data_IF_871004123941
#
_entry.id   IF_871004123941
#
_cell.length_a   1.000
_cell.length_b   1.000
_cell.length_c   1.000
_cell.angle_alpha   90.00
_cell.angle_beta   90.00
_cell.angle_gamma   90.00
#
_symmetry.space_group_name_H-M   'P 1'
#
loop_
_entity.id
_entity.type
_entity.pdbx_description
1 polymer ?
#
# COMPACT_ATOMS: atom_id res chain seq x y z
N UNK A 1 -28.67 9.38 -26.36
CA UNK A 1 -29.21 9.24 -24.96
C UNK A 1 -28.19 9.49 -24.14
N UNK A 2 -28.17 10.63 -23.36
CA UNK A 2 -26.98 11.14 -22.18
C UNK A 2 -27.02 9.87 -21.20
N UNK A 3 -26.30 9.63 -20.13
CA UNK A 3 -26.41 9.07 -19.26
C UNK A 3 -27.55 9.45 -17.96
N UNK A 4 -28.21 10.77 -18.04
CA UNK A 4 -29.43 11.26 -17.30
C UNK A 4 -30.54 10.57 -17.72
N UNK A 5 -30.76 10.59 -19.27
CA UNK A 5 -31.88 10.32 -19.88
C UNK A 5 -31.99 8.52 -19.55
N UNK A 6 -30.86 8.00 -19.55
CA UNK A 6 -30.88 6.23 -19.16
C UNK A 6 -31.25 6.32 -18.13
N UNK A 7 -31.11 6.84 -16.46
CA UNK A 7 -31.00 6.54 -15.46
C UNK A 7 -32.66 6.72 -14.92
N UNK A 8 -33.29 7.72 -15.80
CA UNK A 8 -34.97 7.57 -15.61
C UNK A 8 -35.59 6.99 -16.49
N UNK A 9 -34.85 5.88 -17.15
CA UNK A 9 -35.59 4.56 -18.02
C UNK A 9 -35.56 3.20 -16.98
N UNK A 10 -36.61 2.70 -16.20
CA UNK A 10 -36.77 1.78 -15.62
C UNK A 10 -36.18 0.25 -15.81
N UNK A 11 -36.72 -0.04 -17.36
CA UNK A 11 -36.47 -1.19 -18.25
C UNK A 11 -35.35 -1.28 -19.21
N UNK A 12 -34.70 -2.71 -18.68
CA UNK A 12 -33.95 -2.80 -19.42
C UNK A 12 -32.29 -2.76 -19.56
N UNK A 13 -31.90 -1.96 -18.64
CA UNK A 13 -30.77 -1.51 -18.77
C UNK A 13 -29.91 -2.74 -17.23
N UNK A 14 -29.11 -2.29 -17.75
CA UNK A 14 -27.70 -3.32 -17.31
C UNK A 14 -26.93 -2.81 -16.65
N UNK A 15 -26.36 -1.96 -15.52
CA UNK A 15 -25.66 -0.98 -15.13
C UNK A 15 -24.40 -1.78 -15.09
N UNK A 16 -23.09 -1.30 -15.69
CA UNK A 16 -21.67 -1.57 -15.41
C UNK A 16 -20.96 -0.74 -14.20
N UNK A 17 -20.15 -1.80 -13.57
CA UNK A 17 -19.17 -0.87 -12.96
C UNK A 17 -17.76 -1.27 -13.21
N UNK A 18 -16.77 -0.55 -13.26
CA UNK A 18 -15.72 -0.19 -13.18
C UNK A 18 -14.81 0.20 -12.23
N UNK A 19 -13.41 -0.61 -11.97
CA UNK A 19 -12.43 -0.40 -10.98
C UNK A 19 -11.47 -0.58 -11.20
N UNK A 20 -10.80 1.36 -11.08
CA UNK A 20 -9.43 1.19 -10.90
C UNK A 20 -8.64 1.05 -9.67
N UNK A 21 -7.67 0.25 -9.47
CA UNK A 21 -7.08 0.27 -8.06
C UNK A 21 -5.64 0.15 -9.03
N UNK A 22 -5.12 1.29 -8.26
CA UNK A 22 -3.82 1.28 -8.15
C UNK A 22 -2.97 1.07 -7.19
N UNK A 23 -1.99 0.42 -7.20
CA UNK A 23 -1.08 -0.24 -5.99
C UNK A 23 0.41 0.50 -6.39
N UNK A 24 0.61 1.11 -5.93
CA UNK A 24 2.55 1.62 -6.55
C UNK A 24 2.27 2.21 -7.64
N UNK A 25 3.29 1.58 -9.16
CA UNK A 25 3.17 1.89 -10.57
C UNK A 25 2.11 0.92 -10.69
N UNK A 26 1.90 -0.23 -10.08
CA UNK A 26 0.42 -0.68 -10.77
C UNK A 26 -0.92 -0.52 -11.15
N UNK A 27 -1.74 -0.46 -12.00
CA UNK A 27 -2.61 -0.02 -12.45
C UNK A 27 -3.40 -1.28 -12.59
N UNK A 28 -4.84 -1.56 -12.22
CA UNK A 28 -5.66 -2.58 -12.37
C UNK A 28 -6.96 -2.43 -12.31
N UNK A 29 -7.55 -2.64 -13.62
CA UNK A 29 -8.43 -2.31 -14.63
C UNK A 29 -9.54 -3.34 -14.28
N UNK A 30 -10.45 -3.16 -13.23
CA UNK A 30 -11.56 -4.61 -13.61
C UNK A 30 -13.03 -3.82 -13.51
N UNK A 31 -13.94 -4.77 -14.33
CA UNK A 31 -14.96 -4.66 -14.63
C UNK A 31 -15.77 -6.41 -13.94
N UNK A 32 -17.35 -5.75 -13.60
CA UNK A 32 -18.31 -6.18 -12.65
C UNK A 32 -18.98 -7.60 -14.32
N UNK A 33 -18.82 -6.69 -15.49
CA UNK A 33 -19.50 -7.15 -16.68
C UNK A 33 -18.43 -8.62 -17.12
N UNK A 34 -19.35 -9.70 -17.40
CA UNK A 34 -18.44 -10.95 -17.94
C UNK A 34 -18.09 -10.88 -19.37
N UNK A 35 -18.22 -10.27 -20.50
CA UNK A 35 -17.91 -9.83 -21.42
C UNK A 35 -16.71 -9.02 -21.80
N UNK A 36 -15.94 -8.34 -20.37
CA UNK A 36 -14.84 -7.03 -20.68
C UNK A 36 -15.46 -5.75 -21.14
N UNK A 37 -14.79 -4.71 -20.96
CA UNK A 37 -15.41 -3.63 -21.61
C UNK A 37 -14.17 -3.04 -21.87
N UNK A 38 -14.42 -2.22 -23.19
CA UNK A 38 -13.12 -1.51 -23.26
C UNK A 38 -13.85 -0.04 -23.87
N UNK A 39 -13.09 1.09 -22.99
CA UNK A 39 -14.13 2.46 -22.61
C UNK A 39 -13.24 3.41 -24.01
N UNK A 40 -14.08 3.82 -24.94
CA UNK A 40 -13.59 5.00 -25.38
C UNK A 40 -12.96 5.96 -24.82
N UNK A 41 -12.21 6.87 -26.18
CA UNK A 41 -11.54 8.18 -25.93
C UNK A 41 -12.24 9.09 -26.34
N UNK A 42 -12.11 10.31 -25.06
CA UNK A 42 -12.73 11.70 -25.92
C UNK A 42 -14.01 11.65 -25.98
N UNK A 43 -14.84 10.90 -25.03
CA UNK A 43 -16.11 11.34 -24.88
C UNK A 43 -16.26 12.30 -23.62
N UNK A 44 -17.33 13.06 -23.59
CA UNK A 44 -17.29 14.36 -22.70
C UNK A 44 -18.03 13.15 -21.53
N UNK A 45 -17.60 13.76 -20.37
CA UNK A 45 -18.01 13.00 -18.78
C UNK A 45 -17.00 11.66 -18.79
N UNK A 46 -15.77 11.24 -19.57
CA UNK A 46 -15.13 10.24 -19.00
C UNK A 46 -13.35 10.68 -19.28
N UNK A 47 -13.10 10.50 -17.94
CA UNK A 47 -11.70 10.47 -17.30
C UNK A 47 -10.66 9.96 -17.93
N UNK A 48 -11.01 9.12 -19.13
CA UNK A 48 -9.97 8.10 -19.23
C UNK A 48 -9.44 8.90 -20.55
N UNK A 49 -8.05 9.09 -20.40
CA UNK A 49 -6.82 9.89 -21.26
C UNK A 49 -6.88 8.57 -22.45
N UNK A 50 -6.60 7.46 -22.39
CA UNK A 50 -6.59 6.25 -23.24
C UNK A 50 -7.46 4.97 -23.72
N UNK A 51 -7.81 4.45 -24.38
CA UNK A 51 -8.44 3.53 -24.40
C UNK A 51 -8.38 2.02 -23.31
N UNK A 52 -9.32 1.70 -22.31
CA UNK A 52 -8.30 0.86 -21.13
C UNK A 52 -9.52 -0.17 -21.91
N UNK A 53 -9.08 -1.07 -22.05
CA UNK A 53 -9.54 -2.76 -21.29
C UNK A 53 -9.88 -3.04 -19.57
N UNK A 54 -10.99 -3.26 -19.45
CA UNK A 54 -11.38 -4.01 -18.28
C UNK A 54 -11.48 -5.23 -18.32
N UNK A 55 -10.83 -6.06 -17.01
CA UNK A 55 -11.01 -7.41 -17.01
C UNK A 55 -12.17 -7.46 -16.24
N UNK A 56 -12.66 -8.45 -16.78
CA UNK A 56 -14.34 -9.32 -16.24
C UNK A 56 -13.85 -10.11 -14.80
N UNK A 57 -14.08 -9.52 -13.65
CA UNK A 57 -13.61 -10.05 -12.55
C UNK A 57 -14.50 -10.09 -11.15
N UNK A 58 -15.44 -11.20 -10.94
CA UNK A 58 -16.29 -11.40 -9.91
C UNK A 58 -15.93 -10.27 -8.81
N UNK A 59 -16.65 -9.14 -8.89
CA UNK A 59 -16.29 -8.52 -7.75
C UNK A 59 -17.71 -8.14 -6.83
N UNK A 60 -17.36 -8.07 -5.55
CA UNK A 60 -19.08 -7.69 -4.75
C UNK A 60 -18.78 -6.55 -4.00
N UNK A 61 -19.62 -4.99 -4.40
CA UNK A 61 -19.30 -4.14 -3.60
C UNK A 61 -20.64 -4.09 -2.92
N UNK A 62 -20.24 -3.54 -1.44
CA UNK A 62 -21.04 -2.74 -1.14
C UNK A 62 -21.88 -1.43 -1.11
N UNK A 63 -22.50 -1.18 -0.35
CA UNK A 63 -23.21 0.55 -0.75
C UNK A 63 -22.18 1.15 -0.46
N UNK A 64 -22.00 2.32 -1.48
CA UNK A 64 -21.53 3.56 -1.21
C UNK A 64 -22.03 4.28 -0.33
N UNK A 65 -21.92 5.00 0.41
CA UNK A 65 -22.28 5.71 1.66
C UNK A 65 -21.99 6.84 1.14
N UNK A 66 -22.56 7.59 0.44
CA UNK A 66 -22.78 9.16 0.72
C UNK A 66 -23.52 9.55 1.33
N UNK A 67 -23.30 10.28 2.53
CA UNK A 67 -23.76 11.15 3.98
C UNK A 67 -23.62 12.69 3.25
N UNK A 68 -24.31 13.34 3.29
CA UNK A 68 -24.29 15.01 2.77
C UNK A 68 -23.08 15.25 3.63
N UNK A 69 -22.21 14.73 4.37
CA UNK A 69 -21.15 15.07 4.76
C UNK A 69 -19.43 14.39 4.03
N UNK A 70 -19.27 15.07 3.16
CA UNK A 70 -18.24 13.89 2.16
C UNK A 70 -17.14 13.60 3.12
N UNK A 71 -17.25 13.65 3.81
CA UNK A 71 -15.91 13.05 5.52
C UNK A 71 -16.14 11.66 5.41
N UNK A 72 -17.39 11.27 4.89
CA UNK A 72 -17.91 9.90 5.80
C UNK A 72 -18.34 9.10 4.55
N UNK A 73 -18.22 9.06 3.04
CA UNK A 73 -17.93 8.16 2.10
C UNK A 73 -16.74 7.18 2.27
N UNK A 74 -17.80 6.19 2.33
CA UNK A 74 -16.83 4.27 3.01
C UNK A 74 -17.80 3.47 1.52
N UNK A 75 -16.53 2.75 1.45
CA UNK A 75 -17.27 1.66 0.08
C UNK A 75 -16.24 0.42 0.82
N UNK A 76 -17.11 -0.52 1.08
CA UNK A 76 -16.36 -2.06 1.03
C UNK A 76 -16.61 -2.84 -0.35
N UNK A 77 -15.23 -3.22 -0.84
CA UNK A 77 -15.32 -4.37 -1.71
C UNK A 77 -14.88 -5.60 -1.07
N UNK A 78 -15.69 -6.48 -1.93
CA UNK A 78 -14.83 -7.96 -1.57
C UNK A 78 -14.40 -8.94 -2.98
N UNK A 79 -13.04 -9.38 -3.10
CA UNK A 79 -12.38 -9.79 -4.07
C UNK A 79 -12.14 -10.86 -3.94
N UNK A 80 -11.80 -11.95 -4.80
CA UNK A 80 -11.89 -13.35 -4.96
C UNK A 80 -10.33 -13.36 -4.30
N UNK A 81 -10.10 -14.38 -3.51
CA UNK A 81 -8.37 -14.44 -2.97
C UNK A 81 -7.45 -14.81 -4.20
N UNK A 82 -8.16 -15.65 -4.95
CA UNK A 82 -7.38 -16.35 -6.06
C UNK A 82 -6.90 -15.48 -7.14
N UNK A 83 -7.43 -13.74 -6.58
CA UNK A 83 -6.99 -13.19 -7.87
C UNK A 83 -5.88 -12.60 -7.45
N UNK A 84 -4.69 -12.20 -8.43
CA UNK A 84 -3.20 -11.69 -8.56
C UNK A 84 -3.40 -10.50 -7.67
N UNK A 85 -3.83 -9.54 -7.85
CA UNK A 85 -4.29 -8.27 -7.46
C UNK A 85 -4.62 -8.07 -5.71
N UNK A 86 -5.46 -9.59 -5.57
CA UNK A 86 -5.85 -10.16 -4.21
C UNK A 86 -4.41 -10.05 -3.42
N UNK A 87 -3.56 -11.04 -3.60
CA UNK A 87 -2.78 -11.52 -3.18
C UNK A 87 -1.40 -10.69 -2.76
N UNK A 88 -1.57 -9.55 -4.24
CA UNK A 88 -0.50 -8.32 -4.01
C UNK A 88 -0.80 -7.57 -2.67
N UNK A 89 -2.38 -6.88 -2.61
CA UNK A 89 -2.83 -5.73 -1.95
C UNK A 89 -2.34 -7.01 -0.36
N UNK A 90 -2.30 -8.10 -0.47
CA UNK A 90 -2.27 -8.37 1.52
C UNK A 90 -0.89 -8.47 1.37
N UNK A 91 0.14 -8.67 0.33
CA UNK A 91 1.41 -9.06 0.46
C UNK A 91 1.99 -7.39 0.51
N UNK A 92 1.34 -6.09 0.32
CA UNK A 92 2.30 -4.71 0.06
C UNK A 92 1.60 -4.48 1.57
N UNK A 93 2.74 -4.72 2.55
CA UNK A 93 2.35 -3.65 3.65
C UNK A 93 3.07 -2.36 3.58
N UNK A 94 3.86 -2.10 2.37
CA UNK A 94 4.24 -0.83 2.18
C UNK A 94 3.83 0.34 2.04
N UNK A 95 4.40 1.16 2.69
CA UNK A 95 3.37 2.69 2.41
C UNK A 95 3.14 3.54 1.53
N UNK A 96 2.90 2.51 0.29
CA UNK A 96 2.32 2.77 -0.72
C UNK A 96 0.82 2.70 -1.22
N UNK A 97 0.25 3.79 -0.61
CA UNK A 97 -1.65 4.24 -0.03
C UNK A 97 -1.96 3.59 -1.60
N UNK A 98 -2.20 2.23 -1.23
CA UNK A 98 -3.30 1.88 -2.56
C UNK A 98 -4.78 2.89 -2.81
N UNK A 99 -4.82 2.73 -4.01
CA UNK A 99 -5.94 4.16 -4.47
C UNK A 99 -7.19 3.30 -5.45
N UNK A 100 -8.33 3.76 -5.27
CA UNK A 100 -9.31 3.21 -5.81
C UNK A 100 -10.26 4.44 -6.24
N UNK A 101 -10.57 4.10 -7.56
CA UNK A 101 -11.62 4.70 -8.75
C UNK A 101 -13.27 3.95 -9.08
N UNK A 102 -13.96 4.34 -8.66
CA UNK A 102 -14.98 3.59 -9.70
C UNK A 102 -16.06 4.38 -10.54
N UNK A 103 -16.42 3.88 -11.34
CA UNK A 103 -17.47 4.23 -12.31
C UNK A 103 -18.49 3.69 -13.04
N UNK A 104 -19.45 4.22 -12.59
CA UNK A 104 -20.94 3.44 -13.36
C UNK A 104 -21.23 3.89 -14.73
N UNK A 105 -21.77 3.04 -15.55
CA UNK A 105 -22.07 3.21 -16.82
C UNK A 105 -23.16 2.28 -17.05
N UNK A 106 -23.49 2.10 -18.07
CA UNK A 106 -24.55 0.67 -18.90
C UNK A 106 -24.06 0.45 -19.97
N UNK A 107 -24.64 -0.82 -20.03
CA UNK A 107 -24.17 -1.71 -21.10
C UNK A 107 -24.35 -0.93 -22.51
N UNK A 108 -25.49 -0.51 -22.61
CA UNK A 108 -26.03 -0.26 -23.87
C UNK A 108 -26.55 1.30 -24.04
N UNK A 109 -25.37 1.85 -23.15
CA UNK A 109 -25.17 3.23 -23.85
C UNK A 109 -24.33 3.43 -24.92
N UNK A 110 -25.69 4.29 -26.02
CA UNK A 110 -24.55 4.36 -27.66
C UNK A 110 -23.76 5.78 -27.19
N UNK A 111 -23.43 6.66 -26.06
CA UNK A 111 -22.53 7.49 -25.80
C UNK A 111 -21.90 6.86 -25.23
N UNK A 112 -21.85 5.82 -24.00
CA UNK A 112 -20.34 5.34 -23.80
C UNK A 112 -20.11 5.94 -22.23
N UNK A 113 -21.23 6.66 -21.80
CA UNK A 113 -20.97 7.49 -20.17
C UNK A 113 -20.50 6.73 -19.56
N UNK A 114 -19.57 6.95 -18.80
CA UNK A 114 -19.11 6.36 -17.65
C UNK A 114 -19.01 7.71 -16.78
N UNK A 115 -19.92 7.66 -15.20
CA UNK A 115 -19.90 8.82 -14.44
C UNK A 115 -19.13 8.22 -13.29
N UNK A 116 -18.27 8.89 -12.26
CA UNK A 116 -17.36 8.56 -11.50
C UNK A 116 -17.89 8.98 -10.46
N UNK A 117 -18.37 7.48 -9.38
CA UNK A 117 -18.87 7.71 -8.36
C UNK A 117 -18.36 7.55 -6.84
N UNK A 118 -16.84 6.98 -6.89
CA UNK A 118 -16.26 6.60 -5.79
C UNK A 118 -14.61 6.89 -6.49
N UNK A 119 -13.94 8.11 -5.59
CA UNK A 119 -12.22 8.02 -5.64
C UNK A 119 -11.98 8.03 -3.90
N UNK A 120 -11.03 7.35 -3.62
CA UNK A 120 -10.21 7.40 -2.30
C UNK A 120 -9.21 6.54 -1.89
N UNK A 121 -9.23 5.76 -1.06
CA UNK A 121 -8.13 4.98 -0.44
C UNK A 121 -8.43 4.22 0.00
N UNK A 122 -7.48 2.51 0.09
CA UNK A 122 -7.53 1.37 0.42
C UNK A 122 -7.17 1.63 2.07
N UNK A 123 -7.76 1.85 3.27
CA UNK A 123 -7.52 1.96 4.24
C UNK A 123 -7.51 0.74 5.05
N UNK A 124 -8.38 -0.26 4.92
CA UNK A 124 -8.43 -1.52 5.84
C UNK A 124 -8.34 -3.07 4.56
N UNK A 125 -7.72 -3.44 5.18
CA UNK A 125 -7.67 -5.21 4.35
C UNK A 125 -7.82 -6.53 5.17
N UNK A 126 -8.77 -6.97 4.92
CA UNK A 126 -9.17 -8.36 5.54
C UNK A 126 -9.16 -9.29 4.71
N UNK A 127 -8.66 -10.20 5.06
CA UNK A 127 -8.26 -11.82 4.13
C UNK A 127 -9.29 -12.70 5.07
N UNK A 128 -10.00 -13.86 4.43
CA UNK A 128 -10.91 -14.93 4.44
C UNK A 128 -10.03 -15.49 3.46
N UNK A 129 -11.09 -17.37 3.60
CA UNK A 129 -10.35 -18.03 2.94
C UNK A 129 -10.78 -18.15 1.19
N UNK A 130 -11.49 -17.44 1.00
CA UNK A 130 -11.98 -17.49 -0.55
C UNK A 130 -12.10 -15.63 -0.71
N UNK A 131 -12.37 -14.95 -0.04
CA UNK A 131 -12.72 -13.72 -0.21
C UNK A 131 -11.38 -12.85 0.54
N UNK A 132 -11.17 -11.61 -0.42
CA UNK A 132 -10.39 -10.52 0.58
C UNK A 132 -11.37 -9.13 0.59
N UNK A 133 -11.85 -8.84 1.39
CA UNK A 133 -12.59 -7.59 1.78
C UNK A 133 -11.60 -6.32 1.45
N UNK A 134 -11.72 -5.31 1.08
CA UNK A 134 -11.40 -3.48 1.30
C UNK A 134 -12.04 -2.98 1.55
N UNK A 135 -11.60 -2.23 2.36
CA UNK A 135 -12.46 -0.59 3.18
C UNK A 135 -11.81 0.41 2.08
N UNK A 136 -12.56 1.21 2.05
CA UNK A 136 -12.12 1.94 0.85
C UNK A 136 -13.10 3.32 1.44
N UNK A 137 -11.64 4.30 1.77
CA UNK A 137 -12.75 5.63 2.52
C UNK A 137 -11.96 6.91 1.25
N UNK A 138 -13.20 7.80 1.08
CA UNK A 138 -12.67 8.69 0.39
C UNK A 138 -11.35 10.04 1.26
N UNK A 139 -10.97 9.92 -0.46
CA UNK A 139 -9.64 11.52 -0.06
C UNK A 139 -9.96 12.11 0.69
N UNK A 140 -10.87 12.73 0.98
CA UNK A 140 -11.16 14.31 1.17
C UNK A 140 -10.94 13.52 3.34
N UNK A 141 -11.22 12.62 3.31
CA UNK A 141 -10.81 12.07 5.16
C UNK A 141 -9.95 12.43 5.44
N UNK A 142 -8.75 12.40 4.52
CA UNK A 142 -7.13 13.12 5.18
C UNK A 142 -7.46 14.59 5.38
N UNK A 143 -8.42 15.29 5.06
CA UNK A 143 -8.90 16.66 5.43
C UNK A 143 -8.72 16.59 7.17
N UNK A 144 -9.36 15.44 7.85
CA UNK A 144 -9.65 15.31 9.21
C UNK A 144 -8.37 14.95 9.93
N UNK A 145 -7.46 14.76 9.43
CA UNK A 145 -5.99 14.48 9.64
C UNK A 145 -5.57 16.45 10.30
N UNK A 146 -5.37 16.44 11.80
CA UNK A 146 -5.07 17.37 12.79
C UNK A 146 -3.76 18.25 11.69
N UNK A 147 -4.33 19.53 11.05
CA UNK A 147 -2.83 19.87 10.48
C UNK A 147 -1.45 20.75 11.61
N UNK A 148 -0.38 20.03 10.88
CA UNK A 148 0.22 20.17 12.42
C UNK A 148 0.80 18.96 12.56
N UNK A 149 0.66 17.64 12.03
CA UNK A 149 0.72 16.52 12.62
C UNK A 149 2.65 16.21 12.97
N UNK A 150 3.09 17.44 13.06
CA UNK A 150 4.44 17.05 12.93
C UNK A 150 5.09 17.48 14.70
N UNK A 151 5.21 15.62 14.71
CA UNK A 151 5.57 15.64 16.57
C UNK A 151 7.39 16.12 16.69
N UNK A 152 7.15 17.32 17.62
CA UNK A 152 8.10 17.55 18.54
C UNK A 152 9.07 16.63 19.51
N UNK A 153 10.18 15.64 18.77
CA UNK A 153 10.32 14.50 19.82
C UNK A 153 11.96 14.39 19.57
N UNK A 154 12.88 14.45 20.32
CA UNK A 154 14.40 13.79 20.19
C UNK A 154 14.64 12.78 19.18
N UNK A 155 13.88 11.89 18.83
CA UNK A 155 14.15 10.46 17.96
C UNK A 155 13.30 10.73 16.35
N UNK A 156 14.17 10.50 15.39
CA UNK A 156 13.81 10.93 14.17
C UNK A 156 12.76 10.13 14.11
N UNK A 157 11.44 11.32 13.01
CA UNK A 157 10.44 10.96 13.10
C UNK A 157 10.68 10.29 11.35
N UNK A 158 11.35 10.19 10.44
CA UNK A 158 11.49 9.67 9.12
C UNK A 158 11.31 8.00 9.31
N UNK A 159 10.99 7.34 8.05
CA UNK A 159 11.21 6.08 8.45
C UNK A 159 12.50 5.98 7.39
N UNK A 160 13.57 5.22 7.78
CA UNK A 160 14.81 4.38 6.87
C UNK A 160 14.20 4.02 5.55
N UNK A 161 14.66 4.19 4.37
CA UNK A 161 14.15 3.75 2.86
C UNK A 161 12.74 4.42 2.61
N UNK A 162 12.72 5.04 2.87
CA UNK A 162 11.11 5.66 2.60
C UNK A 162 11.13 7.41 2.42
N UNK A 163 11.65 7.70 0.74
CA UNK A 163 11.74 8.53 0.70
C UNK A 163 10.38 9.94 0.43
N UNK A 164 9.22 9.14 0.68
CA UNK A 164 7.85 9.98 1.08
C UNK A 164 7.52 11.11 2.88
N UNK A 165 8.66 10.29 3.47
CA UNK A 165 8.85 10.25 4.49
C UNK A 165 9.75 11.52 4.82
N UNK A 166 10.89 11.97 3.80
CA UNK A 166 11.93 12.77 3.87
C UNK A 166 13.20 12.18 4.40
N UNK A 167 13.07 10.99 4.25
CA UNK A 167 14.34 10.22 4.50
C UNK A 167 15.27 9.87 3.28
N UNK A 168 15.81 10.14 2.75
CA UNK A 168 17.28 10.37 1.57
C UNK A 168 17.59 8.93 1.77
N UNK A 169 18.03 8.32 2.13
CA UNK A 169 18.60 7.13 2.05
C UNK A 169 18.12 5.89 1.24
N UNK A 170 18.86 5.62 0.35
CA UNK A 170 18.56 4.50 -0.95
C UNK A 170 18.49 3.33 0.07
N UNK A 171 17.63 2.40 -0.73
CA UNK A 171 17.73 1.44 0.04
C UNK A 171 18.37 0.10 -1.03
N UNK A 172 18.69 0.31 -1.91
CA UNK A 172 19.34 -0.80 -3.17
C UNK A 172 21.19 0.08 -3.26
N UNK A 173 21.18 0.97 -2.58
CA UNK A 173 22.83 1.53 -2.28
C UNK A 173 22.96 0.72 -0.44
N UNK A 174 22.56 0.36 0.26
CA UNK A 174 22.35 -0.32 1.15
C UNK A 174 22.35 -1.56 1.59
N UNK A 175 21.29 -2.13 0.72
CA UNK A 175 21.28 -3.09 -0.14
C UNK A 175 22.41 -4.66 0.54
N UNK A 176 22.07 -5.92 1.42
CA UNK A 176 23.11 -6.79 0.88
C UNK A 176 22.37 -8.16 0.79
N UNK A 177 23.00 -8.91 -0.17
CA UNK A 177 22.11 -10.16 -0.45
C UNK A 177 22.62 -11.51 0.80
N UNK A 178 21.17 -11.68 0.92
CA UNK A 178 21.57 -12.76 1.90
C UNK A 178 20.84 -14.42 1.74
N UNK A 179 20.87 -15.05 2.04
CA UNK A 179 20.17 -16.51 1.76
C UNK A 179 19.35 -17.13 2.90
N UNK A 180 18.14 -17.59 2.53
CA UNK A 180 17.17 -18.02 3.60
C UNK A 180 17.11 -19.28 3.29
N UNK A 181 17.21 -20.01 4.58
CA UNK A 181 16.83 -21.43 4.21
C UNK A 181 15.91 -22.16 4.84
N UNK A 182 15.41 -21.39 5.94
CA UNK A 182 14.02 -21.88 6.90
C UNK A 182 13.42 -20.65 6.65
N UNK A 183 12.18 -20.95 6.92
CA UNK A 183 11.02 -20.23 7.38
C UNK A 183 9.82 -20.56 7.69
N UNK A 184 9.30 -19.89 8.85
CA UNK A 184 8.00 -20.71 10.13
C UNK A 184 7.14 -19.04 10.37
N UNK A 185 6.53 -18.82 9.72
CA UNK A 185 4.98 -17.82 9.88
C UNK A 185 6.05 -16.60 9.56
N UNK A 186 6.82 -15.98 10.17
CA UNK A 186 7.09 -14.49 10.77
C UNK A 186 8.84 -14.55 10.83
N UNK A 187 9.23 -15.52 11.10
CA UNK A 187 10.44 -16.03 11.55
C UNK A 187 11.42 -16.79 10.41
N UNK A 188 12.40 -15.92 9.47
CA UNK A 188 13.39 -16.05 8.46
C UNK A 188 14.50 -16.65 9.26
N UNK A 189 15.15 -17.89 9.10
CA UNK A 189 16.29 -18.53 8.79
C UNK A 189 17.07 -18.56 8.26
N UNK A 190 18.59 -17.80 8.05
CA UNK A 190 19.74 -17.71 7.60
C UNK A 190 20.86 -18.56 7.33
N UNK A 191 21.10 -19.31 6.61
CA UNK A 191 22.39 -19.86 6.10
C UNK A 191 24.67 -19.11 7.17
N UNK A 192 23.85 -18.17 6.64
CA UNK A 192 25.21 -17.59 6.79
C UNK A 192 24.88 -16.68 8.42
N UNK A 193 25.74 -16.84 9.51
CA UNK A 193 26.16 -15.85 10.52
C UNK A 193 26.05 -14.61 9.93
N UNK A 194 25.48 -13.76 10.09
CA UNK A 194 25.47 -12.20 9.61
C UNK A 194 26.28 -11.73 10.35
N UNK A 195 27.76 -11.54 10.23
CA UNK A 195 28.36 -10.78 11.09
C UNK A 195 28.46 -9.57 12.03
N UNK A 196 27.18 -8.96 12.28
CA UNK A 196 27.05 -7.96 13.20
C UNK A 196 25.99 -8.47 14.49
N UNK A 197 26.53 -7.48 15.19
CA UNK A 197 25.47 -7.77 16.75
C UNK A 197 23.40 -7.86 16.62
N UNK A 198 23.06 -8.35 17.22
CA UNK A 198 21.74 -8.59 17.54
C UNK A 198 21.22 -6.93 17.40
N UNK A 199 20.30 -7.22 17.15
CA UNK A 199 19.16 -6.02 16.47
C UNK A 199 20.18 -5.22 15.65
N UNK A 200 21.29 -5.62 14.68
CA UNK A 200 21.76 -4.63 13.35
C UNK A 200 20.57 -4.17 12.25
N UNK A 201 20.22 -5.24 12.03
CA UNK A 201 19.03 -4.94 11.13
C UNK A 201 17.32 -4.67 11.53
N UNK A 202 17.14 -4.82 12.67
CA UNK A 202 15.97 -4.37 13.60
C UNK A 202 15.49 -2.93 12.80
N UNK A 203 14.16 -3.04 12.44
CA UNK A 203 13.64 -1.77 12.15
C UNK A 203 14.63 -1.54 10.12
N UNK A 204 15.13 -2.35 9.88
CA UNK A 204 15.56 -2.54 8.55
C UNK A 204 14.20 -3.09 7.41
N UNK A 205 15.00 -3.26 6.46
CA UNK A 205 14.22 -3.72 5.42
C UNK A 205 14.68 -4.97 4.53
N UNK A 206 13.57 -5.94 4.31
CA UNK A 206 13.81 -7.44 3.30
C UNK A 206 12.84 -7.22 2.05
N UNK A 207 13.86 -7.55 1.18
CA UNK A 207 13.06 -7.01 -0.26
C UNK A 207 13.34 -8.85 -1.11
N UNK A 208 12.44 -9.30 -1.31
CA UNK A 208 12.12 -10.53 -1.90
C UNK A 208 10.90 -10.31 -3.36
N UNK A 209 11.45 -10.37 -4.55
CA UNK A 209 10.18 -10.93 -5.61
C UNK A 209 9.28 -9.41 -5.91
N UNK A 210 9.66 -8.50 -5.60
CA UNK A 210 9.47 -7.20 -5.23
C UNK A 210 8.95 -6.69 -4.30
N UNK A 211 8.22 -7.67 -3.46
CA UNK A 211 7.64 -7.08 -2.06
C UNK A 211 8.61 -6.87 -0.98
N UNK A 212 8.61 -5.74 -0.52
CA UNK A 212 9.56 -5.11 0.57
C UNK A 212 8.97 -5.09 1.91
N UNK A 213 9.31 -5.73 2.63
CA UNK A 213 8.65 -6.12 4.14
C UNK A 213 10.10 -5.12 5.06
N UNK A 214 9.36 -4.95 6.67
CA UNK A 214 10.36 -4.60 7.77
C UNK A 214 10.86 -5.18 8.38
N UNK A 215 11.95 -5.28 8.80
CA UNK A 215 12.68 -6.49 10.10
C UNK A 215 12.17 -5.91 11.29
N UNK A 216 11.31 -6.55 11.93
CA UNK A 216 11.07 -6.14 13.61
C UNK A 216 12.00 -6.77 14.15
N UNK A 217 12.53 -7.56 14.34
CA UNK A 217 13.54 -8.05 15.58
C UNK A 217 14.94 -9.25 14.20
N UNK A 218 15.91 -8.40 14.60
CA UNK A 218 17.27 -9.22 13.70
C UNK A 218 17.90 -10.41 15.82
N UNK A 219 18.90 -11.44 15.32
CA UNK A 219 19.16 -11.91 16.33
C UNK A 219 20.80 -12.61 15.22
N UNK A 220 21.19 -13.28 15.43
CA UNK A 220 22.47 -13.66 14.91
C UNK A 220 22.21 -14.90 13.52
N UNK A 221 21.00 -15.31 13.49
CA UNK A 221 21.01 -16.46 12.35
C UNK A 221 19.19 -15.82 12.12
N UNK A 222 18.57 -15.66 12.30
CA UNK A 222 17.15 -15.01 12.67
C UNK A 222 16.85 -13.24 12.16
N UNK A 223 15.47 -13.74 11.57
CA UNK A 223 14.89 -12.27 11.21
C UNK A 223 13.76 -12.46 11.61
N UNK A 224 12.93 -11.33 12.51
CA UNK A 224 11.48 -11.48 12.18
C UNK A 224 10.86 -10.64 11.43
N UNK A 225 9.81 -10.79 10.70
CA UNK A 225 9.29 -9.81 9.44
C UNK A 225 8.21 -9.29 10.19
N UNK A 226 7.44 -8.46 9.68
CA UNK A 226 6.31 -7.77 10.31
C UNK A 226 5.29 -8.41 9.69
N UNK A 227 5.35 -8.70 8.35
CA UNK A 227 3.91 -9.60 7.65
C UNK A 227 4.90 -10.35 6.77
N UNK A 228 3.98 -11.47 6.42
CA UNK A 228 4.23 -12.69 5.87
C UNK A 228 4.91 -11.99 4.02
N UNK A 229 5.43 -12.94 3.36
CA UNK A 229 5.84 -13.07 2.11
C UNK A 229 6.07 -14.19 1.75
N UNK A 230 4.91 -14.83 0.97
CA UNK A 230 4.47 -15.92 1.37
C UNK A 230 5.05 -17.04 -0.09
N UNK A 231 5.72 -15.92 -1.36
CA UNK A 231 6.72 -16.85 -2.18
C UNK A 231 8.25 -16.80 -1.93
N UNK A 232 8.12 -16.73 -0.64
CA UNK A 232 9.35 -16.93 -0.01
C UNK A 232 9.76 -18.40 -0.01
N UNK A 233 8.39 -19.30 0.63
CA UNK A 233 7.78 -21.04 0.83
C UNK A 233 7.88 -21.27 -0.19
N UNK A 234 7.30 -20.91 -1.70
CA UNK A 234 7.41 -21.22 -3.03
C UNK A 234 8.41 -21.53 -3.07
N UNK A 235 9.84 -20.35 -2.61
CA UNK A 235 11.25 -20.19 -3.59
C UNK A 235 11.80 -21.54 -2.87
N UNK A 236 11.81 -21.71 -1.84
CA UNK A 236 12.43 -22.35 -0.36
C UNK A 236 11.93 -24.21 -0.93
N UNK A 237 10.29 -24.11 -1.03
CA UNK A 237 9.77 -25.44 -1.65
C UNK A 237 10.33 -25.76 -2.56
N UNK A 238 10.90 -25.02 -4.01
CA UNK A 238 11.48 -25.30 -5.31
C UNK A 238 12.90 -25.48 -5.33
N UNK A 239 13.57 -24.56 -4.73
CA UNK A 239 15.09 -24.66 -4.61
C UNK A 239 15.35 -24.70 -3.14
N UNK A 240 15.20 -25.07 -2.44
CA UNK A 240 15.86 -25.52 -0.92
C UNK A 240 16.21 -24.36 0.19
N UNK A 241 15.97 -23.10 -0.83
CA UNK A 241 16.78 -21.57 -0.08
C UNK A 241 16.04 -20.52 -1.26
N UNK A 242 15.88 -19.14 -0.21
CA UNK A 242 15.50 -18.71 -1.14
C UNK A 242 16.83 -17.11 -0.76
N UNK A 243 17.17 -16.29 -2.25
CA UNK A 243 18.08 -15.41 -2.04
C UNK A 243 17.14 -13.66 -1.73
N UNK A 244 17.82 -13.02 -0.89
CA UNK A 244 17.05 -12.00 -0.48
C UNK A 244 17.65 -10.87 -0.51
N UNK A 245 17.39 -9.80 -0.36
CA UNK A 245 17.97 -8.46 -0.25
C UNK A 245 17.81 -7.92 1.63
N UNK A 246 18.74 -7.69 1.77
CA UNK A 246 18.17 -7.19 3.14
C UNK A 246 19.11 -5.76 3.36
N UNK A 247 18.21 -4.92 4.50
CA UNK A 247 19.11 -3.24 4.56
C UNK A 247 19.28 -3.21 5.91
N UNK A 248 20.61 -2.25 6.78
CA UNK A 248 20.31 -2.25 7.87
C UNK A 248 19.24 -1.46 8.46
N UNK A 249 19.00 -1.86 9.87
CA UNK A 249 17.66 -0.81 10.53
C UNK A 249 18.43 0.11 10.83
N UNK A 250 16.91 1.25 11.41
CA UNK A 250 17.56 2.61 11.56
C UNK A 250 17.14 2.27 13.21
N UNK A 251 17.94 3.21 14.32
CA UNK A 251 16.92 3.52 15.52
C UNK A 251 16.78 4.43 15.53
N UNK A 252 16.24 5.46 14.70
CA UNK A 252 15.80 6.96 14.54
C UNK A 252 17.32 8.35 15.13
N UNK A 253 18.27 7.42 15.71
CA UNK A 253 19.30 8.66 16.45
C UNK A 253 20.06 9.10 15.53
N UNK A 254 20.68 10.25 15.83
CA UNK A 254 21.54 10.68 14.93
C UNK A 254 23.02 10.29 14.40
N UNK A 255 23.05 8.95 15.25
CA UNK A 255 24.44 8.50 15.16
C UNK A 255 24.44 7.06 13.48
N UNK A 256 23.25 6.86 13.90
CA UNK A 256 22.67 6.04 12.22
C UNK A 256 22.34 6.51 11.02
N UNK A 257 22.36 8.05 11.65
CA UNK A 257 22.19 8.89 10.54
C UNK A 257 23.54 9.38 9.77
N UNK A 258 24.52 9.56 10.88
CA UNK A 258 25.71 9.69 10.70
C UNK A 258 26.34 8.70 9.67
N UNK A 259 25.96 7.38 10.27
CA UNK A 259 26.48 6.14 9.81
C UNK A 259 26.07 5.99 7.88
N UNK A 260 25.00 6.30 7.80
CA UNK A 260 24.05 6.58 6.51
C UNK A 260 24.66 7.74 5.55
N UNK A 261 25.73 8.26 6.33
CA UNK A 261 25.75 10.06 5.07
C UNK A 261 24.41 10.45 5.22
N UNK A 262 23.21 10.92 5.62
CA UNK A 262 22.13 11.82 6.04
C UNK A 262 21.80 12.69 7.30
N UNK A 263 22.63 12.42 7.90
CA UNK A 263 22.97 13.59 9.30
C UNK A 263 22.03 14.62 9.13
N UNK A 264 22.49 16.15 7.66
CA UNK A 264 21.49 16.85 7.67
C UNK A 264 20.20 16.85 7.45
N UNK A 265 19.79 15.39 7.42
CA UNK A 265 18.58 15.24 6.97
C UNK A 265 17.58 14.25 8.81
N UNK A 266 18.20 14.27 9.54
CA UNK A 266 17.40 13.82 10.62
C UNK A 266 16.59 15.02 11.11
N UNK A 267 15.56 14.25 11.43
CA UNK A 267 14.14 14.47 11.50
C UNK A 267 13.79 14.22 12.92
N UNK A 268 14.38 14.61 13.99
CA UNK A 268 14.58 14.70 15.05
C UNK A 268 14.81 16.07 15.93
N UNK A 269 14.87 16.32 16.68
CA UNK A 269 15.25 17.37 17.80
C UNK A 269 16.44 16.61 19.00
N UNK A 270 17.65 16.35 18.27
CA UNK A 270 18.69 15.83 19.00
C UNK A 270 19.35 16.89 20.85
N UNK A 271 18.93 17.59 20.72
CA UNK A 271 19.62 18.62 22.03
C UNK A 271 17.97 19.13 22.43
N UNK A 272 17.04 18.34 22.26
CA UNK A 272 15.56 18.57 23.17
C UNK A 272 15.66 18.28 24.89
N UNK A 273 15.43 18.75 25.36
CA UNK A 273 15.30 18.40 26.51
C UNK A 273 14.47 17.24 26.79
N UNK A 274 14.13 16.49 28.14
CA UNK A 274 13.48 15.47 28.31
C UNK A 274 12.06 15.89 28.27
N UNK A 275 12.09 17.29 29.25
CA UNK A 275 10.55 18.13 29.42
C UNK A 275 10.94 19.53 28.90
N UNK A 276 10.69 19.42 27.29
CA UNK A 276 10.46 20.90 26.95
C UNK A 276 9.57 21.81 27.43
N UNK A 277 8.39 21.60 27.95
CA UNK A 277 7.43 22.22 28.60
C UNK A 277 7.20 22.33 29.90
N UNK A 278 8.09 21.73 31.09
CA UNK A 278 7.97 22.01 32.01
C UNK A 278 8.23 23.32 32.75
N UNK A 279 8.41 24.17 32.06
CA UNK A 279 8.28 25.75 32.44
C UNK A 279 9.89 26.26 33.03
N UNK A 280 11.04 24.91 32.95
CA UNK A 280 11.99 25.29 33.19
C UNK A 280 12.45 26.90 32.15
N UNK A 281 12.76 27.63 32.87
CA UNK A 281 13.85 28.80 31.20
C UNK A 281 15.08 27.96 31.45
N UNK A 282 15.93 27.37 30.23
CA UNK A 282 17.36 27.26 30.12
C UNK A 282 17.72 28.42 30.83
N UNK A 283 18.65 28.48 32.18
CA UNK A 283 19.32 29.22 32.59
C UNK A 283 20.78 29.20 32.04
#
# INVERSE_FOLDING_TARGET
>A
MSYKSILATVFGKRPVWLYQITLGADVHYLTTRSGGVTTPIGKPNVSFTAATTWTPTPLHRGKINQTGNLLEAEMEISLPASLPIAAALVADVSFNVATIRVWHGFENDPDGEFVQRFEGRITKIRTGADWVKIGCENDETVAKRPAGSVVIQRPCRRVVYEPLTGCPVDFNAQAVPATITAKSGLLLTFTETIAHDDGWYSNGRIKFGGVTQMITNHTATQFRILADIPAIDVEIAASGSASVQIARGCRNIVEDCVYFGAHLDFGGFQYMTESPFDGRLLS
#
